data_IF_696720989678
#
_entry.id   IF_696720989678
#
_cell.length_a   1.000
_cell.length_b   1.000
_cell.length_c   1.000
_cell.angle_alpha   90.00
_cell.angle_beta   90.00
_cell.angle_gamma   90.00
#
_symmetry.space_group_name_H-M   'P 1'
#
loop_
_entity.id
_entity.type
_entity.pdbx_description
1 polymer ?
#
# COMPACT_ATOMS: atom_id res chain seq x y z
N UNK A 1 16.77 34.31 81.74
CA UNK A 1 16.25 35.07 80.93
C UNK A 1 14.98 34.21 80.18
N UNK A 2 14.39 34.04 80.24
CA UNK A 2 13.20 33.42 79.93
C UNK A 2 12.26 33.72 78.84
N UNK A 3 12.52 33.65 77.50
CA UNK A 3 11.32 33.71 76.47
C UNK A 3 10.20 33.08 76.66
N UNK A 4 9.17 33.65 76.90
CA UNK A 4 7.83 33.15 76.39
C UNK A 4 6.80 33.28 75.01
N UNK A 5 7.00 32.27 74.23
CA UNK A 5 6.65 32.54 72.75
C UNK A 5 5.38 32.41 73.29
N UNK A 6 4.41 33.88 73.14
CA UNK A 6 3.17 33.66 72.70
C UNK A 6 2.39 32.72 71.88
N UNK A 7 1.49 32.05 72.57
CA UNK A 7 0.49 31.44 71.57
C UNK A 7 -0.48 31.99 71.01
N UNK A 8 -0.14 31.78 69.99
CA UNK A 8 -1.67 32.45 68.26
C UNK A 8 -2.77 32.28 68.89
N UNK A 9 -3.84 33.12 69.12
CA UNK A 9 -5.53 33.18 69.20
C UNK A 9 -5.93 32.49 67.91
N UNK A 10 -5.53 32.50 67.50
CA UNK A 10 -6.60 32.38 65.90
C UNK A 10 -6.13 31.10 65.32
N UNK A 11 -5.65 30.22 65.80
CA UNK A 11 -5.46 28.58 65.85
C UNK A 11 -6.42 27.91 65.66
N UNK A 12 -7.40 27.33 64.76
CA UNK A 12 -8.29 26.57 65.23
C UNK A 12 -7.65 25.51 65.58
N UNK A 13 -8.79 24.32 66.82
CA UNK A 13 -8.25 23.52 67.32
C UNK A 13 -8.25 22.02 66.55
N UNK A 14 -7.56 21.54 66.78
CA UNK A 14 -6.46 20.00 65.93
C UNK A 14 -7.86 19.46 65.71
N UNK A 15 -8.39 19.12 64.76
CA UNK A 15 -9.65 18.24 64.33
C UNK A 15 -9.11 16.79 64.70
N UNK A 16 -10.13 16.34 65.97
CA UNK A 16 -10.02 14.88 66.17
C UNK A 16 -10.25 13.68 64.73
N UNK A 17 -9.24 13.29 64.71
CA UNK A 17 -9.13 12.27 63.56
C UNK A 17 -10.11 11.62 63.69
N UNK A 18 -11.23 11.55 62.63
CA UNK A 18 -12.29 10.96 62.09
C UNK A 18 -11.64 8.97 61.60
N UNK A 19 -11.76 8.55 62.50
CA UNK A 19 -11.75 7.12 61.89
C UNK A 19 -12.14 6.77 61.09
N UNK A 20 -11.31 6.69 59.67
CA UNK A 20 -11.48 6.40 58.26
C UNK A 20 -11.49 4.59 58.24
N UNK A 21 -12.68 4.17 58.21
CA UNK A 21 -13.47 2.85 57.99
C UNK A 21 -12.19 2.19 56.87
N UNK A 22 -11.28 1.11 56.97
CA UNK A 22 -10.95 0.24 56.58
C UNK A 22 -11.49 0.62 54.75
N UNK A 23 -10.72 0.61 53.62
CA UNK A 23 -11.44 0.38 52.37
C UNK A 23 -11.69 -0.79 52.21
N UNK A 24 -12.73 -1.20 51.40
CA UNK A 24 -13.62 -2.14 51.14
C UNK A 24 -12.44 -3.50 50.36
N UNK A 25 -12.62 -4.53 50.89
CA UNK A 25 -11.89 -5.24 50.28
C UNK A 25 -11.53 -5.38 48.43
N UNK A 26 -10.76 -5.01 47.73
CA UNK A 26 -10.89 -5.51 46.30
C UNK A 26 -12.05 -6.22 46.04
N UNK A 27 -12.77 -6.42 45.11
CA UNK A 27 -13.65 -7.45 44.50
C UNK A 27 -12.89 -8.79 44.10
N UNK A 28 -13.42 -9.85 44.09
CA UNK A 28 -12.89 -10.86 44.09
C UNK A 28 -12.32 -11.15 42.42
N UNK A 29 -10.90 -11.13 42.30
CA UNK A 29 -10.61 -11.29 40.72
C UNK A 29 -11.35 -12.59 40.53
N UNK A 30 -12.95 -12.42 39.50
CA UNK A 30 -13.72 -12.87 38.67
C UNK A 30 -12.72 -13.34 37.38
N UNK A 31 -12.47 -14.52 37.91
CA UNK A 31 -11.62 -15.15 36.48
C UNK A 31 -12.50 -15.15 35.19
N UNK A 32 -12.55 -14.22 34.04
CA UNK A 32 -13.06 -14.50 33.14
C UNK A 32 -13.43 -16.15 32.50
N UNK A 33 -14.67 -16.26 32.30
CA UNK A 33 -15.41 -17.20 31.74
C UNK A 33 -13.85 -17.83 30.55
N UNK A 34 -13.91 -19.54 30.74
CA UNK A 34 -12.90 -20.33 30.05
C UNK A 34 -13.44 -19.49 28.54
N UNK A 35 -12.56 -19.26 27.19
CA UNK A 35 -13.29 -18.99 26.01
C UNK A 35 -13.29 -17.27 25.64
N UNK A 36 -13.07 -16.44 27.44
CA UNK A 36 -12.88 -15.27 26.83
C UNK A 36 -11.59 -14.84 26.93
N UNK A 37 -10.90 -14.34 26.07
CA UNK A 37 -9.30 -14.11 26.53
C UNK A 37 -9.65 -12.26 25.93
N UNK A 38 -9.70 -11.78 27.40
CA UNK A 38 -9.59 -10.09 27.47
C UNK A 38 -9.20 -9.99 26.53
N UNK A 39 -9.58 -8.93 25.66
CA UNK A 39 -8.99 -8.39 24.10
C UNK A 39 -7.65 -6.93 24.89
N UNK A 40 -7.65 -7.11 25.96
CA UNK A 40 -6.33 -5.98 26.62
C UNK A 40 -5.20 -6.36 26.65
N UNK A 41 -4.40 -7.43 26.26
CA UNK A 41 -3.32 -7.26 25.78
C UNK A 41 -2.83 -5.90 25.20
N UNK A 42 -2.43 -5.12 25.55
CA UNK A 42 -1.35 -4.03 25.08
C UNK A 42 -0.35 -4.42 23.97
N UNK A 43 -0.64 -4.55 22.46
CA UNK A 43 0.55 -5.68 21.72
C UNK A 43 2.07 -5.22 22.52
N UNK A 44 2.31 -6.38 22.59
CA UNK A 44 4.19 -6.48 23.12
C UNK A 44 4.64 -5.98 22.23
N UNK A 45 6.02 -5.36 22.67
CA UNK A 45 6.67 -4.27 21.39
C UNK A 45 7.46 -5.43 21.35
N UNK A 46 7.23 -6.12 19.14
CA UNK A 46 7.66 -7.06 18.86
C UNK A 46 9.29 -6.73 18.77
N UNK A 47 9.95 -7.48 19.88
CA UNK A 47 11.47 -7.49 20.14
C UNK A 47 11.68 -7.58 18.65
N UNK A 48 12.65 -6.59 17.75
CA UNK A 48 13.31 -6.70 16.80
C UNK A 48 14.18 -5.65 16.38
N UNK A 49 14.76 -5.58 15.54
CA UNK A 49 15.69 -4.63 14.86
C UNK A 49 15.29 -4.03 13.87
N UNK A 50 14.57 -2.22 13.59
CA UNK A 50 14.48 -1.52 12.82
C UNK A 50 15.56 -2.20 11.18
N UNK A 51 14.57 -2.51 10.33
CA UNK A 51 15.24 -2.65 8.78
C UNK A 51 15.07 -1.52 8.14
N UNK A 52 16.21 -0.88 7.69
CA UNK A 52 16.01 0.32 6.46
C UNK A 52 15.45 0.00 5.07
N UNK A 53 14.71 1.04 4.88
CA UNK A 53 13.99 1.38 4.04
C UNK A 53 14.06 2.55 3.02
N UNK A 54 15.06 3.64 2.90
CA UNK A 54 15.57 4.47 2.30
C UNK A 54 16.13 4.02 1.20
N UNK A 55 17.10 3.08 0.60
CA UNK A 55 17.87 2.22 0.08
C UNK A 55 16.85 1.29 -1.16
N UNK A 56 16.08 0.86 -0.40
CA UNK A 56 14.68 0.01 -1.01
C UNK A 56 13.81 0.84 -1.91
N UNK A 57 13.11 1.83 -0.83
CA UNK A 57 12.39 3.03 -1.62
C UNK A 57 12.78 3.60 -2.88
N UNK A 58 14.42 3.57 -3.09
CA UNK A 58 14.98 4.37 -4.45
C UNK A 58 14.91 3.16 -5.44
N UNK A 59 15.46 2.03 -5.04
CA UNK A 59 14.37 1.08 -5.74
C UNK A 59 13.88 0.85 -6.61
N UNK A 60 12.61 0.69 -5.69
CA UNK A 60 11.08 1.01 -6.29
C UNK A 60 11.02 1.82 -6.99
N UNK A 61 11.55 3.54 -6.54
CA UNK A 61 11.31 4.55 -7.36
C UNK A 61 11.84 4.29 -8.69
N UNK A 62 12.72 4.24 -8.97
CA UNK A 62 13.76 3.65 -9.97
C UNK A 62 12.71 2.76 -11.12
N UNK A 63 12.60 1.41 -10.68
CA UNK A 63 11.86 0.56 -11.53
C UNK A 63 10.07 1.28 -11.61
N UNK A 64 9.49 1.80 -10.88
CA UNK A 64 8.30 2.46 -11.25
C UNK A 64 8.69 3.47 -12.31
N UNK A 65 9.54 4.03 -12.37
CA UNK A 65 10.25 5.22 -13.16
C UNK A 65 10.06 4.93 -14.90
N UNK A 66 10.74 3.18 -14.83
CA UNK A 66 10.93 2.84 -16.08
C UNK A 66 9.61 1.47 -16.11
N UNK A 67 8.83 1.20 -15.53
CA UNK A 67 7.73 0.89 -15.55
C UNK A 67 6.65 1.94 -16.51
N UNK A 68 6.85 2.82 -15.73
CA UNK A 68 5.88 4.14 -16.31
C UNK A 68 6.51 4.88 -17.68
N UNK A 69 7.64 4.74 -18.21
CA UNK A 69 8.13 4.60 -19.76
C UNK A 69 7.93 3.71 -20.09
N UNK A 70 7.86 2.67 -20.31
CA UNK A 70 7.61 1.67 -20.86
C UNK A 70 6.02 1.37 -21.43
N UNK A 71 5.23 1.78 -20.11
CA UNK A 71 3.62 2.34 -20.35
C UNK A 71 3.59 3.33 -21.62
N UNK A 72 3.81 4.42 -21.30
CA UNK A 72 4.30 5.27 -22.28
C UNK A 72 4.59 4.98 -23.84
N UNK A 73 5.99 3.98 -24.09
CA UNK A 73 5.70 3.20 -25.18
C UNK A 73 4.85 2.37 -25.79
N UNK A 74 4.03 1.94 -24.83
CA UNK A 74 3.13 1.10 -24.93
C UNK A 74 2.18 1.92 -26.02
N UNK A 75 1.53 3.02 -25.29
CA UNK A 75 0.92 3.81 -25.68
C UNK A 75 1.09 4.46 -27.36
N UNK A 76 2.44 4.47 -27.52
CA UNK A 76 2.83 5.33 -28.64
C UNK A 76 2.58 4.21 -29.99
N UNK A 77 3.07 2.86 -29.21
CA UNK A 77 3.64 1.59 -30.39
C UNK A 77 2.46 0.71 -30.85
N UNK A 78 1.25 1.26 -29.86
CA UNK A 78 0.21 0.04 -30.29
C UNK A 78 -0.39 0.95 -31.17
N UNK A 79 -0.97 2.41 -31.50
CA UNK A 79 -1.54 2.72 -32.94
C UNK A 79 -0.63 1.50 -34.02
N UNK A 80 0.74 1.65 -34.00
CA UNK A 80 1.49 1.44 -35.37
C UNK A 80 0.75 -0.50 -35.46
N UNK A 81 0.71 -1.31 -34.29
CA UNK A 81 0.32 -2.83 -34.23
C UNK A 81 -0.82 -2.74 -34.63
N UNK A 82 -1.91 -1.68 -34.42
CA UNK A 82 -3.37 -1.75 -34.88
C UNK A 82 -3.29 -1.36 -36.37
N UNK A 83 -2.45 -0.67 -36.75
CA UNK A 83 -2.72 -0.65 -37.96
C UNK A 83 -1.78 -2.03 -38.86
N UNK A 84 -0.66 -2.40 -38.47
CA UNK A 84 -0.71 -3.68 -38.92
C UNK A 84 -1.76 -4.51 -39.29
N UNK A 85 -2.37 -4.98 -38.02
CA UNK A 85 -3.27 -5.81 -38.15
C UNK A 85 -4.53 -5.73 -38.88
N UNK A 86 -4.69 -4.36 -39.58
CA UNK A 86 -5.86 -4.13 -40.47
C UNK A 86 -5.44 -3.86 -41.08
N UNK A 87 -4.22 -3.71 -42.01
CA UNK A 87 -3.94 -4.02 -43.07
C UNK A 87 -3.36 -5.43 -43.83
N UNK A 88 -3.09 -6.63 -42.51
CA UNK A 88 -3.13 -8.13 -42.93
C UNK A 88 -4.83 -8.26 -42.87
N UNK A 89 -5.77 -8.10 -42.11
CA UNK A 89 -6.54 -8.38 -42.67
C UNK A 89 -7.54 -8.20 -43.61
N UNK A 90 -6.77 -7.03 -44.19
CA UNK A 90 -7.09 -5.75 -45.50
C UNK A 90 -6.88 -6.87 -46.67
N UNK A 91 -5.87 -7.82 -46.43
CA UNK A 91 -4.91 -8.51 -47.60
C UNK A 91 -3.48 -7.39 -47.99
N UNK A 92 -3.41 -6.38 -47.38
CA UNK A 92 -2.54 -5.79 -47.93
C UNK A 92 -0.72 -5.90 -47.36
N UNK A 93 -0.80 -6.68 -46.59
CA UNK A 93 0.20 -7.09 -46.00
C UNK A 93 0.46 -8.53 -45.57
N UNK A 94 1.59 -9.21 -45.76
CA UNK A 94 1.82 -10.83 -45.47
C UNK A 94 1.58 -11.16 -44.20
N UNK A 95 0.97 -12.33 -44.04
CA UNK A 95 0.79 -13.01 -42.71
C UNK A 95 2.63 -12.87 -41.88
N UNK A 96 3.51 -13.01 -42.86
CA UNK A 96 4.93 -12.79 -42.21
C UNK A 96 5.29 -11.71 -41.83
N UNK A 97 4.85 -10.57 -42.33
CA UNK A 97 5.07 -9.47 -42.41
C UNK A 97 4.85 -9.09 -41.02
N UNK A 98 3.29 -8.69 -41.08
CA UNK A 98 2.34 -8.98 -39.85
C UNK A 98 2.50 -9.51 -38.61
N UNK A 99 3.40 -11.06 -38.42
CA UNK A 99 3.62 -11.34 -37.54
C UNK A 99 5.23 -10.97 -36.81
N UNK A 100 5.87 -10.05 -38.16
CA UNK A 100 7.54 -9.75 -37.47
C UNK A 100 6.98 -8.10 -36.97
N UNK A 101 5.66 -7.32 -37.45
CA UNK A 101 5.53 -6.30 -36.54
C UNK A 101 4.84 -6.71 -35.31
N UNK A 102 4.15 -7.62 -35.19
CA UNK A 102 3.53 -8.32 -33.70
C UNK A 102 4.49 -8.23 -32.41
N UNK A 103 5.55 -9.31 -33.28
CA UNK A 103 6.93 -9.93 -32.30
C UNK A 103 7.05 -8.57 -31.56
N UNK A 104 7.46 -7.14 -32.66
CA UNK A 104 8.15 -6.69 -32.24
C UNK A 104 7.69 -5.60 -31.44
N UNK A 105 6.40 -5.94 -31.65
CA UNK A 105 5.41 -5.08 -30.21
C UNK A 105 5.55 -5.66 -29.18
N UNK A 106 5.23 -7.34 -29.16
CA UNK A 106 5.46 -7.74 -27.79
C UNK A 106 6.05 -7.91 -27.35
N UNK A 107 7.41 -7.38 -27.82
CA UNK A 107 8.91 -7.35 -26.79
C UNK A 107 8.88 -6.18 -25.89
N UNK A 108 8.35 -5.09 -26.79
CA UNK A 108 7.83 -3.92 -25.83
C UNK A 108 6.94 -4.18 -24.50
N UNK A 109 5.90 -4.89 -24.86
CA UNK A 109 4.82 -5.56 -23.75
C UNK A 109 5.21 -6.42 -22.64
N UNK A 110 6.56 -6.94 -23.06
CA UNK A 110 7.16 -8.68 -22.41
C UNK A 110 8.03 -7.19 -21.19
N UNK A 111 9.05 -6.63 -21.90
CA UNK A 111 9.91 -5.47 -21.32
C UNK A 111 8.99 -4.72 -20.59
N UNK A 112 7.88 -4.15 -20.44
CA UNK A 112 6.86 -3.37 -19.41
C UNK A 112 6.74 -3.97 -18.45
N UNK A 113 6.24 -5.64 -18.88
CA UNK A 113 5.94 -6.38 -17.80
C UNK A 113 6.70 -7.13 -17.04
N UNK A 114 7.85 -7.49 -17.48
CA UNK A 114 9.36 -7.52 -16.37
C UNK A 114 9.12 -6.18 -15.35
N UNK A 115 9.32 -5.32 -16.07
CA UNK A 115 9.68 -3.73 -15.07
C UNK A 115 8.45 -3.68 -13.97
N UNK A 116 7.31 -3.86 -14.59
CA UNK A 116 5.95 -3.89 -13.78
C UNK A 116 6.49 -4.76 -12.63
N UNK A 117 6.54 -6.15 -12.80
CA UNK A 117 6.94 -7.00 -11.79
C UNK A 117 8.05 -7.17 -11.02
N UNK A 118 9.20 -6.73 -10.97
CA UNK A 118 9.84 -6.22 -10.31
C UNK A 118 9.50 -5.12 -9.26
N UNK A 119 9.39 -4.00 -10.00
CA UNK A 119 8.47 -2.71 -8.84
C UNK A 119 7.56 -3.45 -8.44
N UNK A 120 6.97 -4.23 -8.21
CA UNK A 120 5.74 -5.06 -7.51
C UNK A 120 6.38 -5.55 -6.53
N UNK A 121 7.56 -6.68 -6.62
CA UNK A 121 8.48 -7.38 -5.88
C UNK A 121 8.77 -6.59 -4.99
N UNK A 122 9.53 -5.78 -5.56
CA UNK A 122 10.39 -4.96 -4.84
C UNK A 122 9.14 -3.75 -3.72
N UNK A 123 8.22 -3.39 -4.05
CA UNK A 123 7.31 -2.86 -3.20
C UNK A 123 6.56 -3.23 -2.08
N UNK A 124 6.46 -4.93 -2.32
CA UNK A 124 5.68 -6.09 -1.35
C UNK A 124 6.96 -5.65 -0.17
N UNK A 125 8.62 -5.82 -0.37
CA UNK A 125 9.46 -6.01 0.43
C UNK A 125 9.41 -4.96 1.38
N UNK A 126 9.47 -3.70 0.48
CA UNK A 126 9.63 -2.35 1.04
C UNK A 126 8.95 -2.26 2.00
N UNK A 127 7.02 -1.93 1.46
CA UNK A 127 5.95 -2.62 2.20
C UNK A 127 5.98 -3.03 3.68
N UNK A 128 6.07 -4.52 3.33
CA UNK A 128 6.07 -5.14 4.65
C UNK A 128 7.92 -4.68 5.36
N UNK A 129 8.61 -4.33 5.01
CA UNK A 129 9.93 -3.20 6.14
C UNK A 129 8.97 -2.80 6.80
N UNK A 130 8.24 -1.40 6.24
CA UNK A 130 8.02 -0.71 6.63
C UNK A 130 6.62 -1.24 8.06
N UNK A 131 5.74 -1.98 7.63
CA UNK A 131 4.96 -2.51 8.29
C UNK A 131 5.55 -3.06 9.55
N UNK A 132 6.67 -3.44 9.23
CA UNK A 132 7.41 -4.59 10.74
C UNK A 132 8.19 -3.57 11.36
N UNK A 133 8.69 -2.32 10.65
CA UNK A 133 9.36 -1.27 11.54
C UNK A 133 8.16 -0.51 12.91
N UNK A 134 7.25 -0.71 11.94
CA UNK A 134 5.72 0.09 12.88
C UNK A 134 5.89 -0.23 14.19
N UNK A 135 5.61 -1.86 13.87
CA UNK A 135 5.16 -2.84 15.05
C UNK A 135 6.62 -2.56 15.96
N UNK A 136 7.51 -2.86 15.67
CA UNK A 136 8.96 -2.52 16.03
C UNK A 136 8.85 -1.80 17.36
N UNK A 137 8.15 -0.63 16.66
CA UNK A 137 7.96 0.66 17.32
C UNK A 137 6.82 0.74 18.35
N UNK A 138 6.05 -0.36 18.83
CA UNK A 138 5.09 -0.39 19.25
C UNK A 138 3.58 0.52 18.84
N UNK A 139 3.49 0.34 17.52
CA UNK A 139 2.19 1.07 16.86
C UNK A 139 1.57 -0.50 16.98
N UNK A 140 0.44 -0.69 17.45
CA UNK A 140 -1.29 -1.60 16.88
C UNK A 140 -1.60 -1.45 15.93
N UNK A 141 -1.10 -1.75 14.49
CA UNK A 141 -1.59 -1.97 13.45
C UNK A 141 -2.30 -3.02 13.20
N UNK A 142 -3.51 -2.59 11.94
CA UNK A 142 -4.60 -3.80 12.10
C UNK A 142 -3.99 -4.83 11.14
N UNK A 143 -3.25 -4.36 10.29
CA UNK A 143 -2.53 -5.10 9.08
C UNK A 143 -1.06 -5.48 9.57
N UNK A 144 -1.00 -7.44 9.40
CA UNK A 144 0.33 -7.57 9.99
C UNK A 144 1.14 -7.60 8.70
N UNK A 145 2.11 -7.30 8.98
CA UNK A 145 3.26 -6.95 7.68
C UNK A 145 3.19 -8.00 6.90
N UNK A 146 2.61 -9.48 7.22
CA UNK A 146 2.76 -10.62 6.14
C UNK A 146 1.48 -10.24 5.18
N UNK A 147 0.63 -9.39 5.15
CA UNK A 147 -0.49 -9.09 4.37
C UNK A 147 0.20 -8.21 3.33
N UNK A 148 1.67 -7.66 3.49
CA UNK A 148 2.30 -6.57 2.33
C UNK A 148 2.42 -7.63 1.46
N UNK A 149 2.73 -8.98 1.65
CA UNK A 149 2.57 -9.74 0.45
C UNK A 149 1.72 -10.55 0.23
N UNK A 150 0.36 -11.16 0.81
CA UNK A 150 -1.05 -11.67 0.68
C UNK A 150 -1.78 -10.89 -0.22
N UNK A 151 -1.67 -9.74 0.67
CA UNK A 151 -2.46 -8.74 -0.12
C UNK A 151 -2.60 -8.63 -1.31
N UNK A 152 -1.62 -8.68 -2.02
CA UNK A 152 -1.02 -8.46 -3.43
C UNK A 152 -1.47 -9.90 -4.32
N UNK A 153 -1.88 -11.18 -3.27
CA UNK A 153 -1.79 -12.16 -4.15
C UNK A 153 -3.22 -12.85 -4.55
N UNK A 154 -4.14 -12.43 -3.15
CA UNK A 154 -5.19 -13.42 -3.06
C UNK A 154 -6.71 -12.26 -3.91
N UNK A 155 -7.34 -12.90 -4.66
CA UNK A 155 -8.55 -12.44 -5.44
C UNK A 155 -9.21 -12.68 -4.28
N UNK A 156 -10.36 -11.91 -4.12
CA UNK A 156 -10.74 -10.27 -4.57
C UNK A 156 -10.16 -9.43 -4.05
N UNK A 157 -8.93 -9.42 -3.11
CA UNK A 157 -8.68 -8.52 -2.16
C UNK A 157 -7.18 -8.04 -2.51
N UNK A 158 -6.56 -8.23 -3.81
CA UNK A 158 -5.61 -7.89 -4.12
C UNK A 158 -5.64 -6.43 -4.38
N UNK A 159 -6.74 -5.80 -4.35
CA UNK A 159 -6.87 -4.26 -5.01
C UNK A 159 -7.30 -3.54 -3.48
N UNK A 160 -7.82 -4.00 -2.72
CA UNK A 160 -8.48 -3.16 -1.48
C UNK A 160 -7.28 -3.55 -0.07
N UNK A 161 -6.60 -4.59 0.49
CA UNK A 161 -5.75 -4.64 1.27
C UNK A 161 -4.37 -4.27 1.09
N UNK A 162 -3.89 -4.04 -0.66
CA UNK A 162 -2.69 -2.78 -0.42
C UNK A 162 -2.88 -1.59 -0.48
N UNK A 163 -4.32 -0.79 -0.70
CA UNK A 163 -4.32 0.67 -0.15
C UNK A 163 -4.65 0.72 1.28
N UNK A 164 -5.47 -0.04 1.81
CA UNK A 164 -5.79 -0.08 3.40
C UNK A 164 -4.07 -0.14 4.05
N UNK A 165 -3.34 -1.12 3.39
CA UNK A 165 -2.23 -1.14 3.98
C UNK A 165 -1.49 0.28 4.03
N UNK A 166 -1.19 0.77 2.61
CA UNK A 166 -0.59 2.14 2.55
C UNK A 166 -1.18 2.88 3.12
N UNK A 167 -2.09 3.11 3.19
CA UNK A 167 -2.78 4.21 4.25
C UNK A 167 -2.80 4.47 5.61
N UNK A 168 -3.24 3.01 6.23
CA UNK A 168 -2.79 2.05 7.55
C UNK A 168 -0.90 2.87 8.08
N UNK A 169 -0.27 2.57 7.26
CA UNK A 169 1.41 2.64 6.97
C UNK A 169 1.55 4.29 7.34
N UNK A 170 0.81 5.28 6.21
CA UNK A 170 1.06 6.40 6.60
C UNK A 170 0.53 7.25 7.64
N UNK A 171 -0.52 6.81 8.15
CA UNK A 171 -0.94 7.73 9.67
C UNK A 171 -0.06 6.68 10.58
N UNK A 172 0.66 5.33 10.45
CA UNK A 172 1.52 5.05 11.90
C UNK A 172 3.13 5.27 11.75
N UNK A 173 3.31 5.77 10.69
CA UNK A 173 4.51 6.45 10.28
C UNK A 173 4.70 8.27 10.89
N UNK A 174 3.86 8.37 11.19
CA UNK A 174 3.51 9.72 11.76
C UNK A 174 4.64 10.25 12.90
N UNK A 175 5.60 11.21 12.72
CA UNK A 175 6.64 11.82 13.50
C UNK A 175 5.86 12.40 14.81
N UNK A 176 5.04 12.68 14.69
CA UNK A 176 4.41 14.10 15.35
C UNK A 176 3.46 12.89 16.65
N UNK A 177 3.28 11.70 16.43
CA UNK A 177 2.52 10.99 17.78
C UNK A 177 3.32 10.51 18.29
N UNK A 178 3.57 10.48 19.70
CA UNK A 178 4.29 9.32 20.30
C UNK A 178 4.62 8.06 20.57
N UNK A 179 5.41 7.30 20.57
CA UNK A 179 5.26 5.94 20.52
C UNK A 179 3.85 5.33 21.36
N UNK A 180 3.43 4.34 21.21
CA UNK A 180 2.62 3.48 22.47
C UNK A 180 0.86 4.43 22.52
N UNK A 181 0.97 5.94 21.87
CA UNK A 181 -0.28 6.40 21.58
C UNK A 181 -0.61 5.97 20.38
N UNK A 182 -2.14 5.63 20.76
CA UNK A 182 -3.40 5.36 19.03
C UNK A 182 -3.92 6.38 18.71
N UNK A 183 -3.67 8.03 18.88
CA UNK A 183 -4.40 9.01 17.95
C UNK A 183 -3.50 8.84 16.92
N UNK A 184 -2.57 8.29 16.56
CA UNK A 184 -2.17 8.04 14.99
C UNK A 184 -3.29 7.26 14.18
N UNK A 185 -3.99 6.92 14.48
CA UNK A 185 -4.88 6.29 14.11
C UNK A 185 -5.94 7.20 13.21
N UNK A 186 -6.25 8.53 13.97
CA UNK A 186 -6.88 9.60 13.56
C UNK A 186 -5.99 10.71 12.64
N UNK A 187 -4.61 10.30 12.38
CA UNK A 187 -4.44 11.08 11.59
C UNK A 187 -4.83 11.35 10.12
N UNK A 188 -4.09 12.67 9.56
CA UNK A 188 -4.21 13.02 8.30
C UNK A 188 -4.30 11.79 7.20
N UNK A 189 -5.52 11.79 6.28
CA UNK A 189 -4.70 11.36 4.93
C UNK A 189 -4.32 11.71 4.52
N UNK A 190 -3.60 11.09 3.50
CA UNK A 190 -2.77 11.16 2.27
C UNK A 190 -3.47 10.98 1.11
N UNK A 191 -4.18 12.29 0.26
CA UNK A 191 -5.01 11.80 -1.50
C UNK A 191 -4.75 11.57 -2.60
N UNK A 192 -2.65 11.13 -2.24
CA UNK A 192 -2.23 10.53 -3.32
C UNK A 192 -2.71 9.29 -3.18
N UNK A 193 -2.85 8.71 -1.78
CA UNK A 193 -2.90 7.34 -2.05
C UNK A 193 -4.15 6.70 -2.20
N UNK A 194 -5.30 7.76 -2.39
CA UNK A 194 -6.77 7.85 -2.99
C UNK A 194 -6.44 7.49 -4.41
N UNK A 195 -6.12 8.37 -4.73
CA UNK A 195 -5.91 8.71 -6.20
C UNK A 195 -5.16 7.26 -7.03
N UNK A 196 -4.04 7.41 -6.30
CA UNK A 196 -3.42 5.93 -6.65
C UNK A 196 -4.09 4.55 -6.92
N UNK A 197 -4.91 4.41 -5.82
CA UNK A 197 -6.32 3.36 -5.53
C UNK A 197 -6.90 3.20 -6.66
N UNK A 198 -7.13 4.73 -6.81
CA UNK A 198 -8.50 4.91 -8.60
C UNK A 198 -7.81 4.38 -9.76
N UNK A 199 -6.55 4.94 -9.87
CA UNK A 199 -5.71 4.53 -11.01
C UNK A 199 -5.12 3.18 -11.08
N UNK A 200 -4.70 2.90 -10.20
CA UNK A 200 -4.03 1.25 -9.80
C UNK A 200 -4.85 -0.17 -9.80
N UNK A 201 -6.09 0.36 -8.98
CA UNK A 201 -7.18 -0.58 -8.80
C UNK A 201 -7.81 -0.53 -9.69
N UNK A 202 -9.01 0.70 -9.40
CA UNK A 202 -10.09 0.60 -10.07
C UNK A 202 -10.53 0.65 -11.80
N UNK A 203 -9.60 1.74 -12.27
CA UNK A 203 -9.82 1.87 -13.37
C UNK A 203 -9.01 0.60 -14.52
N UNK A 204 -8.07 0.12 -13.82
CA UNK A 204 -7.64 -1.43 -14.48
C UNK A 204 -9.00 -2.79 -14.52
N UNK A 205 -9.38 -2.67 -13.27
CA UNK A 205 -10.28 -3.66 -13.08
C UNK A 205 -11.42 -3.21 -14.30
N UNK A 206 -11.98 -2.20 -14.27
CA UNK A 206 -13.33 -1.64 -15.17
C UNK A 206 -12.53 -2.11 -16.40
N UNK A 207 -11.51 -1.75 -17.14
CA UNK A 207 -10.73 -2.02 -18.38
C UNK A 207 -10.95 -2.77 -18.44
N UNK A 208 -10.37 -4.05 -17.33
CA UNK A 208 -9.96 -5.63 -17.78
C UNK A 208 -11.56 -6.40 -17.96
N UNK A 209 -12.11 -5.67 -16.91
CA UNK A 209 -13.61 -6.08 -17.19
C UNK A 209 -14.44 -5.99 -18.95
N UNK A 210 -13.55 -4.85 -19.50
CA UNK A 210 -13.93 -4.49 -20.75
C UNK A 210 -13.78 -5.32 -21.64
N UNK A 211 -12.32 -5.80 -21.86
CA UNK A 211 -11.39 -6.14 -22.38
C UNK A 211 -11.51 -7.50 -22.16
N UNK A 212 -12.27 -8.29 -21.53
CA UNK A 212 -12.46 -9.42 -20.90
C UNK A 212 -13.51 -10.46 -22.19
N UNK A 213 -14.75 -9.85 -22.20
CA UNK A 213 -15.66 -9.64 -23.25
C UNK A 213 -15.00 -10.23 -24.37
N UNK A 214 -14.34 -9.35 -25.18
CA UNK A 214 -13.83 -9.70 -26.37
C UNK A 214 -12.63 -10.75 -26.60
N UNK A 215 -11.99 -11.08 -25.49
CA UNK A 215 -10.53 -12.19 -25.14
C UNK A 215 -11.19 -13.63 -25.43
N UNK A 216 -12.56 -13.56 -24.67
CA UNK A 216 -12.88 -14.55 -24.32
C UNK A 216 -13.95 -15.27 -25.52
N UNK A 217 -14.09 -14.34 -26.49
CA UNK A 217 -14.59 -15.24 -28.06
C UNK A 217 -13.36 -15.29 -28.20
N UNK A 218 -12.39 -15.47 -28.55
CA UNK A 218 -11.52 -15.52 -29.23
C UNK A 218 -10.61 -16.80 -29.14
N UNK A 219 -11.01 -17.60 -28.23
CA UNK A 219 -10.50 -18.91 -27.59
C UNK A 219 -9.36 -19.45 -27.27
N UNK A 220 -8.44 -20.44 -26.87
CA UNK A 220 -7.61 -20.74 -26.60
C UNK A 220 -6.40 -20.92 -27.82
N UNK A 221 -6.68 -21.42 -28.97
CA UNK A 221 -5.75 -21.54 -30.35
C UNK A 221 -6.04 -20.43 -31.04
N UNK A 222 -5.29 -19.43 -31.01
CA UNK A 222 -4.95 -18.21 -31.83
C UNK A 222 -4.58 -18.07 -32.96
N UNK A 223 -5.14 -18.19 -34.04
CA UNK A 223 -4.38 -18.02 -35.62
C UNK A 223 -3.80 -16.43 -35.33
N UNK A 224 -3.32 -16.31 -37.13
CA UNK A 224 -2.41 -14.40 -37.41
C UNK A 224 -3.47 -13.76 -37.21
N UNK A 225 -4.88 -14.51 -37.85
CA UNK A 225 -6.48 -13.47 -37.99
C UNK A 225 -6.99 -12.86 -36.60
N UNK A 226 -6.86 -14.19 -35.94
CA UNK A 226 -7.67 -13.88 -34.14
C UNK A 226 -6.46 -13.10 -33.28
N UNK A 227 -5.46 -12.96 -33.46
CA UNK A 227 -4.59 -12.01 -33.04
C UNK A 227 -4.85 -10.89 -33.31
N UNK A 228 -4.89 -10.50 -35.17
CA UNK A 228 -4.71 -9.10 -35.62
C UNK A 228 -6.74 -8.63 -35.38
N UNK A 229 -7.09 -9.52 -35.12
CA UNK A 229 -8.55 -8.93 -34.95
C UNK A 229 -9.01 -8.44 -33.32
N UNK A 230 -8.22 -9.38 -32.34
CA UNK A 230 -8.19 -8.99 -31.11
C UNK A 230 -7.55 -7.75 -30.91
N UNK A 231 -6.16 -7.52 -31.55
CA UNK A 231 -5.42 -6.46 -31.37
C UNK A 231 -5.98 -4.86 -32.03
N UNK A 232 -6.99 -5.62 -33.06
CA UNK A 232 -7.70 -4.12 -33.29
C UNK A 232 -8.51 -3.85 -32.56
N UNK A 233 -9.65 -4.53 -32.27
CA UNK A 233 -10.63 -4.55 -31.23
C UNK A 233 -10.34 -3.71 -29.87
N UNK A 234 -9.22 -4.16 -29.48
CA UNK A 234 -8.83 -3.90 -27.90
C UNK A 234 -7.78 -2.88 -27.64
N UNK A 235 -7.48 -2.14 -29.49
CA UNK A 235 -6.24 -1.23 -29.36
C UNK A 235 -6.32 0.10 -28.63
N UNK A 236 -7.57 0.49 -28.44
CA UNK A 236 -8.16 1.89 -27.99
C UNK A 236 -8.08 1.81 -26.35
N UNK A 237 -8.22 0.46 -25.82
CA UNK A 237 -8.12 0.06 -24.33
C UNK A 237 -6.92 0.01 -23.82
N UNK A 238 -6.67 -0.75 -24.78
CA UNK A 238 -4.54 -0.94 -24.49
C UNK A 238 -4.26 0.51 -24.18
N UNK A 239 -4.15 1.46 -25.14
CA UNK A 239 -3.87 2.47 -25.07
C UNK A 239 -4.29 3.55 -23.77
N UNK A 240 -5.34 3.65 -23.78
CA UNK A 240 -5.95 4.30 -22.37
C UNK A 240 -5.53 3.88 -21.42
N UNK A 241 -5.62 1.90 -21.04
CA UNK A 241 -5.06 1.36 -20.01
C UNK A 241 -3.32 1.59 -19.87
N UNK A 242 -2.30 1.96 -20.65
CA UNK A 242 -0.92 2.53 -20.63
C UNK A 242 -0.87 3.65 -20.16
N UNK A 243 -1.40 4.70 -21.16
CA UNK A 243 -1.96 6.04 -20.09
C UNK A 243 -2.30 6.36 -18.42
N UNK A 244 -3.09 5.27 -18.36
CA UNK A 244 -3.44 5.10 -16.59
C UNK A 244 -2.20 4.67 -16.03
N UNK A 245 -1.86 4.08 -16.63
CA UNK A 245 -0.66 3.10 -15.91
C UNK A 245 0.25 3.95 -16.02
N UNK A 246 0.96 4.97 -16.65
CA UNK A 246 1.62 5.57 -17.05
C UNK A 246 1.65 6.69 -15.62
N UNK A 247 0.62 7.16 -15.69
CA UNK A 247 0.23 8.19 -14.40
C UNK A 247 0.06 7.64 -13.15
N UNK A 248 -0.68 6.45 -12.99
CA UNK A 248 -0.42 5.19 -11.99
C UNK A 248 0.87 5.59 -11.34
N UNK A 249 1.68 5.23 -12.11
CA UNK A 249 3.52 4.71 -11.32
C UNK A 249 3.73 6.00 -11.02
N UNK A 250 3.40 7.39 -11.69
CA UNK A 250 4.04 8.75 -11.40
C UNK A 250 3.36 9.24 -9.97
N UNK A 251 1.66 8.38 -10.02
CA UNK A 251 1.48 8.54 -8.35
C UNK A 251 1.87 7.80 -7.31
N UNK A 252 2.50 6.80 -8.00
CA UNK A 252 3.11 5.92 -6.86
C UNK A 252 4.70 6.35 -6.13
N UNK A 253 5.08 6.70 -7.55
CA UNK A 253 6.60 7.18 -7.28
C UNK A 253 6.31 8.31 -5.92
N UNK A 254 5.39 9.44 -6.29
CA UNK A 254 5.00 10.51 -5.18
C UNK A 254 4.54 9.88 -3.49
N UNK A 255 3.95 8.76 -3.62
CA UNK A 255 3.20 8.10 -2.55
C UNK A 255 4.25 7.27 -1.65
N UNK A 256 5.45 6.15 -2.74
CA UNK A 256 7.06 6.04 -1.97
C UNK A 256 7.64 6.76 -1.51
N UNK A 257 7.88 8.03 -1.97
CA UNK A 257 8.86 9.00 -1.85
C UNK A 257 8.25 9.70 -0.43
N UNK A 258 7.01 10.06 -0.27
CA UNK A 258 6.60 10.70 1.02
C UNK A 258 6.58 10.01 2.09
N UNK A 259 5.64 9.06 1.89
CA UNK A 259 5.62 7.74 2.78
C UNK A 259 7.04 7.20 3.81
N UNK A 260 8.00 6.88 2.72
CA UNK A 260 9.57 7.06 2.70
C UNK A 260 9.77 7.88 3.83
N UNK A 261 9.62 9.11 3.18
CA UNK A 261 10.34 10.53 4.23
C UNK A 261 10.03 10.13 5.48
N UNK A 262 8.38 10.07 5.59
CA UNK A 262 8.10 10.06 6.71
C UNK A 262 8.28 8.95 7.71
N UNK A 263 8.57 8.22 6.95
CA UNK A 263 9.18 6.51 8.19
C UNK A 263 10.38 7.03 8.33
N UNK A 264 10.92 7.41 7.52
CA UNK A 264 12.37 7.71 8.18
C UNK A 264 12.48 8.92 9.49
N UNK A 265 11.57 9.72 9.08
CA UNK A 265 11.81 10.75 10.40
C UNK A 265 11.01 9.93 11.13
N UNK A 266 10.05 9.26 11.61
CA UNK A 266 9.54 8.08 12.32
C UNK A 266 10.44 7.45 12.92
N UNK A 267 11.44 7.20 12.52
CA UNK A 267 12.39 5.54 12.52
C UNK A 267 13.56 6.39 13.20
N UNK A 268 14.03 7.40 13.35
CA UNK A 268 15.42 8.19 12.62
C UNK A 268 16.47 7.43 12.05
N UNK A 269 16.17 6.68 10.78
CA UNK A 269 17.05 6.23 10.10
C UNK A 269 18.00 6.73 9.88
N UNK A 270 19.23 6.45 9.75
CA UNK A 270 20.38 7.06 8.98
C UNK A 270 20.97 5.96 7.87
#
# INVERSE_FOLDING_TARGET
MSDFSASDPNQPPPVAGQGGSPPPPPPPNLSPPPGYQAYSAAPTPVSGSLSRVSGLSKAVVILAAVAAVGSVVTAITTPGAVDSARQFRDGAISESRFLDDYTAYGLTQTLQGIGTLATAVLTIIWLYRIAKNVRVMGRATTWAPIWAVFGWILPPVLIIIPFLMVREMWKASNPDVGLGAEQWKQGDENPLIIVWFVLYGIVPAILTVISSSNALSAGFEQDAEDVARVLDESGSVTILGSIVSAVAAVVWILVVRQLTARHVAFTNER
#
